data_IF_813412605918
#
_entry.id   IF_813412605918
#
_cell.length_a   1.000
_cell.length_b   1.000
_cell.length_c   1.000
_cell.angle_alpha   90.00
_cell.angle_beta   90.00
_cell.angle_gamma   90.00
#
_symmetry.space_group_name_H-M   'P 1'
#
loop_
_entity.id
_entity.type
_entity.pdbx_description
1 polymer ?
#
# COMPACT_ATOMS: atom_id res chain seq x y z
N UNK A 1 -17.31 16.14 5.95
CA UNK A 1 -16.01 15.83 6.32
C UNK A 1 -15.04 15.47 5.58
N UNK A 2 -13.89 15.33 5.52
CA UNK A 2 -13.18 14.97 4.83
C UNK A 2 -12.04 14.13 4.87
N UNK A 3 -11.95 12.94 3.66
CA UNK A 3 -11.30 11.51 4.43
C UNK A 3 -9.71 11.58 4.51
N UNK A 4 -9.16 10.96 4.90
CA UNK A 4 -7.52 10.89 4.85
C UNK A 4 -6.96 9.72 4.26
N UNK A 5 -6.50 9.39 3.31
CA UNK A 5 -5.82 8.55 2.77
C UNK A 5 -4.10 8.28 2.85
N UNK A 6 -4.00 7.12 3.16
CA UNK A 6 -2.50 6.68 3.98
C UNK A 6 -1.88 5.48 3.00
N UNK A 7 -0.90 5.82 2.31
CA UNK A 7 0.54 4.20 1.76
C UNK A 7 0.87 3.46 3.11
N UNK A 8 0.24 2.59 3.49
CA UNK A 8 1.13 1.44 4.38
C UNK A 8 1.90 0.65 3.73
N UNK A 9 2.82 0.81 4.06
CA UNK A 9 4.03 0.00 3.58
C UNK A 9 4.55 -1.33 4.46
N UNK A 10 4.02 -1.39 5.47
CA UNK A 10 4.16 -2.93 6.38
C UNK A 10 5.81 -2.16 7.05
N UNK A 11 6.65 -1.31 7.08
CA UNK A 11 7.52 -0.74 8.13
C UNK A 11 7.01 0.24 8.81
N UNK A 12 7.65 0.60 10.07
CA UNK A 12 7.53 0.51 11.08
C UNK A 12 6.94 2.25 11.12
N UNK A 13 7.93 3.01 10.31
CA UNK A 13 7.24 4.46 10.31
C UNK A 13 5.43 4.94 9.76
N UNK A 14 4.96 3.86 8.55
CA UNK A 14 4.01 4.14 7.90
C UNK A 14 2.95 3.34 9.03
N UNK A 15 3.83 2.27 9.84
CA UNK A 15 3.12 1.72 10.53
C UNK A 15 2.13 2.25 12.32
N UNK A 16 3.28 3.53 12.19
CA UNK A 16 3.03 4.46 13.66
C UNK A 16 2.36 5.29 13.40
N UNK A 17 2.02 5.89 12.01
CA UNK A 17 1.44 6.89 11.71
C UNK A 17 0.28 6.44 11.22
N UNK A 18 -0.03 5.07 10.79
CA UNK A 18 -1.55 4.60 10.58
C UNK A 18 -2.47 4.05 12.21
N UNK A 19 -1.68 3.61 13.01
CA UNK A 19 -1.88 3.57 14.30
C UNK A 19 -2.43 4.96 15.36
N UNK A 20 -1.41 5.85 14.91
CA UNK A 20 -1.41 7.54 15.44
C UNK A 20 -3.31 7.82 14.81
N UNK A 21 -3.57 7.70 13.64
CA UNK A 21 -4.77 8.70 12.69
C UNK A 21 -5.60 8.12 13.03
N UNK A 22 -5.98 6.61 12.83
CA UNK A 22 -6.74 5.69 13.11
C UNK A 22 -7.11 6.25 14.88
N UNK A 23 -6.48 6.07 15.93
CA UNK A 23 -6.93 6.85 16.66
C UNK A 23 -7.63 7.93 16.80
N UNK A 24 -7.28 9.07 16.21
CA UNK A 24 -7.69 10.43 16.29
C UNK A 24 -8.80 10.67 15.13
N UNK A 25 -8.53 10.02 14.19
CA UNK A 25 -9.86 10.04 13.07
C UNK A 25 -10.57 8.93 12.42
N UNK A 26 -10.08 7.76 12.97
CA UNK A 26 -11.11 6.28 13.19
C UNK A 26 -11.55 6.44 11.37
N UNK A 27 -12.59 6.10 11.12
CA UNK A 27 -13.41 5.43 10.27
C UNK A 27 -13.19 6.82 8.92
N UNK A 28 -12.65 7.56 9.42
CA UNK A 28 -11.71 9.08 8.49
C UNK A 28 -10.79 8.34 7.68
N UNK A 29 -9.86 7.49 8.15
CA UNK A 29 -8.81 7.10 7.83
C UNK A 29 -8.87 5.45 6.51
N UNK A 30 -8.49 6.13 5.36
CA UNK A 30 -8.78 4.68 4.69
C UNK A 30 -7.26 4.51 4.51
N UNK A 31 -6.49 2.80 4.25
CA UNK A 31 -5.01 2.73 4.51
C UNK A 31 -5.47 1.95 2.92
N UNK A 32 -4.22 2.13 2.06
CA UNK A 32 -3.84 1.29 1.02
C UNK A 32 -2.18 0.78 1.27
N UNK A 33 -2.56 -0.44 0.92
CA UNK A 33 -1.36 -1.72 1.27
C UNK A 33 -1.20 -2.04 -0.79
N UNK A 34 0.33 -1.85 -0.99
CA UNK A 34 -0.01 -2.12 -2.62
C UNK A 34 0.79 -3.65 -2.19
N UNK A 35 0.40 -5.00 -2.17
CA UNK A 35 1.05 -6.12 -2.98
C UNK A 35 1.79 -6.22 -4.57
N UNK A 36 2.86 -5.65 -4.05
CA UNK A 36 4.09 -6.02 -6.09
C UNK A 36 4.72 -6.76 -5.71
N UNK A 37 4.69 -7.70 -4.97
CA UNK A 37 5.35 -9.04 -5.83
C UNK A 37 6.57 -9.28 -5.27
N UNK A 38 7.07 -8.03 -4.55
CA UNK A 38 8.55 -7.73 -4.13
C UNK A 38 8.56 -8.07 -2.55
N UNK A 39 7.82 -8.09 -1.90
CA UNK A 39 7.75 -7.96 -0.59
C UNK A 39 8.43 -9.55 -0.34
N UNK A 40 8.62 -9.44 1.51
CA UNK A 40 8.94 -11.03 2.39
C UNK A 40 7.82 -11.82 1.95
N UNK A 41 8.40 -12.67 2.28
CA UNK A 41 7.39 -14.06 2.50
C UNK A 41 6.39 -13.90 3.71
N UNK A 42 4.82 -13.86 3.54
CA UNK A 42 3.83 -13.81 4.37
C UNK A 42 3.87 -12.05 4.91
N UNK A 43 4.71 -11.19 4.19
CA UNK A 43 4.51 -9.80 4.83
C UNK A 43 3.02 -9.64 4.58
N UNK A 44 2.29 -9.43 3.51
CA UNK A 44 1.29 -8.94 3.14
C UNK A 44 0.34 -9.38 4.04
N UNK A 45 0.37 -10.97 4.42
CA UNK A 45 -0.92 -11.38 5.23
C UNK A 45 -0.51 -10.61 6.66
N UNK A 46 0.83 -10.50 7.32
CA UNK A 46 0.96 -10.16 8.41
C UNK A 46 0.66 -8.60 8.75
N UNK A 47 0.62 -7.73 7.46
CA UNK A 47 -0.22 -6.49 7.59
C UNK A 47 -1.76 -6.40 7.77
N UNK A 48 -2.22 -7.22 6.97
CA UNK A 48 -3.46 -7.20 6.98
C UNK A 48 -4.05 -7.60 8.36
N UNK A 49 -3.35 -8.64 8.98
CA UNK A 49 -3.72 -9.46 10.01
C UNK A 49 -3.18 -8.24 11.17
N UNK A 50 -2.48 -7.46 11.04
CA UNK A 50 -2.18 -6.09 12.49
C UNK A 50 -2.81 -5.18 12.57
N UNK A 51 -3.45 -4.77 10.89
CA UNK A 51 -4.05 -3.41 10.81
C UNK A 51 -5.53 -3.64 10.94
N UNK A 52 -5.85 -4.33 9.69
CA UNK A 52 -7.57 -4.84 9.41
C UNK A 52 -7.59 -5.54 10.49
N UNK A 53 -7.38 -6.70 11.31
CA UNK A 53 -8.01 -7.28 12.13
C UNK A 53 -8.12 -7.10 13.63
N UNK A 54 -6.67 -7.00 14.04
CA UNK A 54 -6.19 -6.44 15.29
C UNK A 54 -6.56 -5.41 15.88
N UNK A 55 -6.71 -4.48 15.00
CA UNK A 55 -6.69 -2.80 15.09
C UNK A 55 -8.23 -1.90 14.75
N UNK A 56 -8.54 -3.15 13.29
CA UNK A 56 -10.00 -2.17 13.23
C UNK A 56 -9.41 -0.94 11.93
N UNK A 57 -8.49 -1.09 11.08
CA UNK A 57 -7.71 -0.45 10.75
C UNK A 57 -8.89 -0.34 9.20
N UNK A 58 -9.13 0.52 8.68
CA UNK A 58 -9.74 -0.23 7.26
C UNK A 58 -8.30 0.41 6.41
N UNK A 59 -8.10 -1.26 5.95
CA UNK A 59 -7.05 -1.33 4.72
C UNK A 59 -7.78 -2.05 3.64
N UNK A 60 -6.98 -1.30 2.31
CA UNK A 60 -7.53 -1.72 1.28
C UNK A 60 -6.40 -2.80 0.41
N UNK A 61 -6.13 -3.86 0.32
CA UNK A 61 -5.06 -5.00 -0.24
C UNK A 61 -5.16 -4.48 -1.63
N UNK A 62 -3.85 -3.84 -2.13
CA UNK A 62 -3.95 -3.64 -4.00
C UNK A 62 -3.09 -4.81 -4.35
N UNK A 63 -3.41 -6.09 -5.55
CA UNK A 63 -2.78 -7.05 -5.67
C UNK A 63 -2.20 -6.39 -6.48
N UNK A 64 -1.41 -6.19 -7.77
CA UNK A 64 -0.20 -5.48 -8.37
C UNK A 64 0.61 -6.36 -8.74
N UNK A 65 0.94 -7.42 -8.02
CA UNK A 65 2.12 -8.08 -8.63
C UNK A 65 2.84 -8.57 -10.09
N UNK A 66 1.72 -8.67 -10.71
CA UNK A 66 1.81 -9.15 -12.27
C UNK A 66 2.36 -7.50 -13.07
N UNK A 67 1.86 -6.28 -12.47
CA UNK A 67 1.95 -4.85 -12.97
C UNK A 67 3.59 -4.43 -12.80
N UNK A 68 4.06 -5.21 -11.42
CA UNK A 68 5.86 -5.19 -11.25
C UNK A 68 6.36 -5.74 -12.14
N UNK A 69 5.78 -6.96 -11.82
CA UNK A 69 6.81 -8.00 -12.58
C UNK A 69 6.85 -7.84 -14.05
N UNK A 70 6.07 -7.69 -14.94
CA UNK A 70 5.43 -7.41 -16.36
C UNK A 70 6.20 -5.93 -16.48
N UNK A 71 6.46 -4.77 -15.72
CA UNK A 71 7.79 -3.95 -15.86
C UNK A 71 8.33 -3.52 -15.79
N UNK A 72 9.14 -4.87 -15.24
CA UNK A 72 10.22 -5.14 -14.53
C UNK A 72 11.18 -6.56 -15.87
N UNK A 73 10.38 -6.80 -16.50
CA UNK A 73 10.76 -7.76 -17.32
C UNK A 73 12.18 -7.36 -18.21
N UNK A 74 13.01 -8.46 -18.48
CA UNK A 74 14.44 -8.13 -18.94
C UNK A 74 14.79 -6.71 -18.51
N UNK A 75 14.69 -6.01 -17.69
CA UNK A 75 15.53 -5.20 -16.89
C UNK A 75 16.58 -5.49 -16.20
N UNK A 76 17.77 -5.18 -16.54
CA UNK A 76 18.91 -5.82 -15.59
C UNK A 76 19.16 -4.58 -14.82
N UNK A 77 19.88 -3.01 -14.92
CA UNK A 77 20.54 -2.05 -14.98
C UNK A 77 19.46 -1.68 -13.27
N UNK A 78 20.35 -1.60 -12.34
CA UNK A 78 19.78 -1.20 -11.13
C UNK A 78 19.07 -0.30 -10.62
N UNK A 79 19.45 1.32 -11.23
CA UNK A 79 18.81 2.32 -11.00
C UNK A 79 17.26 2.33 -11.90
N UNK A 80 17.72 1.65 -12.87
CA UNK A 80 16.31 1.55 -13.91
C UNK A 80 15.60 0.65 -12.76
N UNK A 81 15.69 -0.61 -12.78
CA UNK A 81 14.71 -1.51 -11.28
C UNK A 81 13.89 -0.38 -10.60
N UNK A 82 14.98 0.57 -10.19
CA UNK A 82 14.77 1.42 -8.91
C UNK A 82 13.56 2.51 -9.48
N UNK A 83 13.47 2.62 -10.11
CA UNK A 83 12.70 3.83 -11.13
C UNK A 83 11.49 3.26 -11.74
N UNK A 84 11.21 2.39 -12.52
CA UNK A 84 10.25 1.33 -12.59
C UNK A 84 9.35 0.84 -11.08
N UNK A 85 10.23 0.80 -10.67
CA UNK A 85 9.27 -0.01 -9.19
C UNK A 85 9.04 1.47 -8.85
N UNK A 86 9.52 2.26 -8.19
CA UNK A 86 8.89 3.56 -8.35
C UNK A 86 7.86 4.35 -8.72
N UNK A 87 7.81 4.63 -10.12
CA UNK A 87 6.80 4.70 -11.13
C UNK A 87 5.68 3.83 -11.05
N UNK A 88 5.90 2.78 -10.91
CA UNK A 88 4.74 1.63 -11.00
C UNK A 88 3.70 1.71 -9.90
N UNK A 89 4.66 1.79 -8.11
CA UNK A 89 3.91 1.99 -6.70
C UNK A 89 3.41 3.37 -7.27
N UNK A 90 3.61 4.30 -7.62
CA UNK A 90 2.75 5.74 -7.92
C UNK A 90 1.33 5.36 -8.69
N UNK A 91 1.99 5.33 -9.83
CA UNK A 91 0.65 4.34 -10.90
C UNK A 91 -0.34 3.85 -10.18
N UNK A 92 -0.46 2.39 -9.24
CA UNK A 92 -1.17 1.50 -8.82
C UNK A 92 -1.52 2.80 -7.87
N UNK A 93 -0.82 3.20 -6.64
CA UNK A 93 -1.64 3.42 -5.56
C UNK A 93 -2.67 5.27 -6.38
N UNK A 94 -2.53 5.37 -7.24
CA UNK A 94 -3.00 6.86 -7.95
C UNK A 94 -4.61 6.34 -8.14
N UNK A 95 -4.57 4.67 -8.57
CA UNK A 95 -5.50 4.20 -9.50
C UNK A 95 -6.19 3.83 -8.10
N UNK A 96 -5.99 3.13 -6.99
CA UNK A 96 -6.75 2.76 -5.82
C UNK A 96 -7.03 4.13 -5.25
N UNK A 97 -6.26 5.13 -5.47
CA UNK A 97 -7.10 6.21 -4.67
C UNK A 97 -7.90 6.92 -5.06
N UNK A 98 -7.97 6.79 -6.61
CA UNK A 98 -9.32 7.29 -7.46
C UNK A 98 -10.55 6.44 -7.16
N UNK A 99 -9.94 5.45 -6.68
CA UNK A 99 -11.25 4.38 -6.39
C UNK A 99 -12.20 4.16 -5.46
N UNK A 100 -11.21 4.38 -4.69
CA UNK A 100 -11.72 4.57 -3.28
C UNK A 100 -12.55 6.29 -2.94
N UNK A 101 -12.53 7.26 -3.78
CA UNK A 101 -12.76 8.47 -3.82
C UNK A 101 -14.26 8.62 -4.43
N UNK A 102 -14.42 7.24 -5.29
CA UNK A 102 -15.44 7.15 -5.77
C UNK A 102 -16.73 6.68 -5.36
N UNK A 103 -16.49 6.15 -4.11
CA UNK A 103 -17.19 5.09 -3.28
C UNK A 103 -17.79 5.69 -2.01
#
# INVERSE_FOLDING_TARGET
DKQVLLGLSGGVDSSVVAALLHKAIGDQLTCVFVDNGLLRLHEGDQVMQVFAENMGVKVVRVDAEDRFLTALAGESEPEAKRKIIGKTFIDVFADAACDISED
#
